data_IF_054050572425
#
_entry.id   IF_054050572425
#
_cell.length_a   1.000
_cell.length_b   1.000
_cell.length_c   1.000
_cell.angle_alpha   90.00
_cell.angle_beta   90.00
_cell.angle_gamma   90.00
#
_symmetry.space_group_name_H-M   'P 1'
#
loop_
_entity.id
_entity.type
_entity.pdbx_description
1 polymer ?
#
# COMPACT_ATOMS: atom_id res chain seq x y z
N UNK A 1 -6.12 18.17 12.72
CA UNK A 1 -8.08 18.30 12.08
C UNK A 1 -8.09 18.39 11.12
N UNK A 2 -8.23 17.32 10.06
CA UNK A 2 -7.96 17.55 8.31
C UNK A 2 -9.41 17.17 8.39
N UNK A 3 -10.21 18.43 7.47
CA UNK A 3 -11.85 18.54 7.95
C UNK A 3 -12.17 17.92 6.84
N UNK A 4 -13.33 17.16 6.47
CA UNK A 4 -14.15 16.67 5.72
C UNK A 4 -13.99 16.85 4.39
N UNK A 5 -13.47 18.33 3.89
CA UNK A 5 -13.19 18.94 2.99
C UNK A 5 -11.98 18.41 2.53
N UNK A 6 -11.16 18.33 3.15
CA UNK A 6 -9.51 17.93 2.65
C UNK A 6 -9.81 16.46 2.18
N UNK A 7 -10.68 15.76 3.29
CA UNK A 7 -10.71 14.16 2.51
C UNK A 7 -11.54 13.83 1.31
N UNK A 8 -12.66 14.90 0.97
CA UNK A 8 -13.25 15.18 -0.24
C UNK A 8 -12.47 15.73 -1.49
N UNK A 9 -11.55 16.65 -1.24
CA UNK A 9 -10.57 16.94 -2.15
C UNK A 9 -9.64 16.05 -2.28
N UNK A 10 -9.13 14.84 -1.32
CA UNK A 10 -8.28 14.29 -1.61
C UNK A 10 -9.15 13.12 -2.30
N UNK A 11 -10.62 12.86 -2.46
CA UNK A 11 -11.11 11.54 -3.54
C UNK A 11 -11.52 12.22 -4.28
N UNK A 12 -11.86 13.18 -4.98
CA UNK A 12 -11.53 13.78 -6.03
C UNK A 12 -10.80 14.00 -7.14
N UNK A 13 -9.50 14.19 -6.42
CA UNK A 13 -8.50 14.38 -7.26
C UNK A 13 -7.73 13.15 -7.82
N UNK A 14 -7.20 12.26 -6.54
CA UNK A 14 -6.77 10.98 -6.64
C UNK A 14 -7.63 10.12 -7.10
N UNK A 15 -9.25 9.94 -6.73
CA UNK A 15 -10.10 9.05 -7.14
C UNK A 15 -10.60 9.60 -8.93
N UNK A 16 -10.09 10.82 -9.37
CA UNK A 16 -10.49 11.40 -10.85
C UNK A 16 -11.79 11.40 -10.77
N UNK A 17 -12.96 11.57 -9.82
CA UNK A 17 -14.82 11.54 -9.59
C UNK A 17 -15.16 13.14 -9.52
N UNK A 18 -16.07 13.18 -9.78
CA UNK A 18 -16.43 14.33 -9.50
C UNK A 18 -16.98 14.76 -8.08
N UNK A 19 -17.59 15.39 -7.48
CA UNK A 19 -17.70 15.83 -5.94
C UNK A 19 -19.12 15.19 -5.68
N UNK A 20 -19.79 14.45 -6.33
CA UNK A 20 -21.18 13.83 -5.92
C UNK A 20 -20.87 12.51 -6.28
N UNK A 21 -19.92 11.40 -6.74
CA UNK A 21 -19.33 10.52 -6.73
C UNK A 21 -18.11 10.53 -5.57
N UNK A 22 -17.46 11.41 -5.51
CA UNK A 22 -16.69 11.52 -4.22
C UNK A 22 -17.34 11.29 -2.77
N UNK A 23 -18.04 12.03 -2.59
CA UNK A 23 -18.77 12.10 -1.87
C UNK A 23 -19.87 10.74 -1.58
N UNK A 24 -20.56 10.16 -2.72
CA UNK A 24 -21.16 8.82 -2.49
C UNK A 24 -19.74 8.05 -2.28
N UNK A 25 -18.97 8.18 -2.75
CA UNK A 25 -17.57 7.06 -2.60
C UNK A 25 -17.37 6.95 -0.97
N UNK A 26 -17.31 8.24 -0.44
CA UNK A 26 -16.76 8.25 0.54
C UNK A 26 -18.02 7.93 1.78
N UNK A 27 -19.31 7.83 1.79
CA UNK A 27 -20.58 7.47 2.58
C UNK A 27 -20.07 6.07 2.08
N UNK A 28 -20.15 5.65 1.24
CA UNK A 28 -20.47 3.73 0.98
C UNK A 28 -19.17 3.48 1.77
N UNK A 29 -18.00 3.73 1.59
CA UNK A 29 -16.26 3.45 1.88
C UNK A 29 -16.73 3.38 3.25
N UNK A 30 -17.10 4.88 4.10
CA UNK A 30 -17.10 4.37 5.51
C UNK A 30 -18.26 4.09 6.02
N UNK A 31 -18.88 3.42 4.90
CA UNK A 31 -20.07 2.94 6.14
C UNK A 31 -19.81 1.57 6.10
N UNK A 32 -18.89 0.88 5.15
CA UNK A 32 -18.43 -0.45 5.42
C UNK A 32 -17.53 -0.37 6.05
N UNK A 33 -16.50 0.25 5.95
CA UNK A 33 -15.49 0.16 7.22
C UNK A 33 -15.89 0.00 8.80
N UNK A 34 -17.16 0.79 9.16
CA UNK A 34 -17.63 1.33 10.13
C UNK A 34 -18.49 -0.39 10.59
N UNK A 35 -19.08 -1.10 9.50
CA UNK A 35 -19.13 -2.43 10.03
C UNK A 35 -18.57 -3.55 9.91
N UNK A 36 -16.65 -3.04 9.69
CA UNK A 36 -16.41 -4.17 9.51
C UNK A 36 -15.21 -3.52 11.19
N UNK A 37 -15.52 -2.48 11.67
CA UNK A 37 -14.55 -1.91 12.35
C UNK A 37 -15.16 -2.64 14.30
N UNK A 38 -14.07 -2.37 15.07
CA UNK A 38 -14.98 -2.66 16.51
C UNK A 38 -15.68 -1.42 16.84
N UNK A 39 -16.56 -1.80 18.29
CA UNK A 39 -17.23 -0.84 18.86
C UNK A 39 -16.74 0.89 18.80
N UNK A 40 -15.32 0.70 19.42
CA UNK A 40 -14.37 1.93 19.90
C UNK A 40 -13.93 3.06 18.60
N UNK A 41 -13.21 1.87 17.69
CA UNK A 41 -12.67 2.41 16.02
C UNK A 41 -14.28 2.87 15.43
N UNK A 42 -15.30 2.12 15.64
CA UNK A 42 -16.14 3.02 14.58
C UNK A 42 -16.83 4.38 15.53
N UNK A 43 -16.80 4.36 16.80
CA UNK A 43 -17.31 5.21 17.37
C UNK A 43 -16.40 6.81 17.07
N UNK A 44 -14.77 6.59 16.78
CA UNK A 44 -13.92 7.22 16.40
C UNK A 44 -14.23 7.94 14.93
N UNK A 45 -14.36 7.00 13.97
CA UNK A 45 -15.09 6.77 12.67
C UNK A 45 -15.95 7.75 12.67
N UNK A 46 -17.14 8.05 13.60
CA UNK A 46 -18.34 8.19 13.50
C UNK A 46 -18.64 9.75 13.76
N UNK A 47 -17.43 9.87 14.82
CA UNK A 47 -17.06 11.62 15.72
C UNK A 47 -16.44 12.30 14.57
N UNK A 48 -15.68 11.68 13.49
CA UNK A 48 -14.89 12.16 12.80
C UNK A 48 -15.63 12.86 11.03
N UNK A 49 -17.10 12.25 11.00
CA UNK A 49 -17.78 12.69 10.17
C UNK A 49 -18.91 13.36 9.86
N UNK A 50 -18.67 14.38 9.19
CA UNK A 50 -19.84 15.32 9.34
C UNK A 50 -21.51 14.60 9.90
N UNK A 51 -22.28 15.39 9.85
CA UNK A 51 -23.44 14.88 11.21
C UNK A 51 -24.67 14.65 9.89
N UNK A 52 -24.22 14.62 8.69
CA UNK A 52 -25.09 13.91 7.41
C UNK A 52 -24.86 12.99 7.14
N UNK A 53 -23.38 12.68 7.45
CA UNK A 53 -22.76 11.07 6.85
C UNK A 53 -22.73 10.71 7.93
N UNK A 54 -22.67 10.62 9.29
CA UNK A 54 -22.61 9.95 10.76
C UNK A 54 -24.10 9.22 10.52
N UNK A 55 -25.04 9.80 10.48
CA UNK A 55 -26.84 9.78 10.48
C UNK A 55 -27.04 8.12 9.34
N UNK A 56 -25.75 7.98 8.37
CA UNK A 56 -26.08 7.17 6.90
C UNK A 56 -25.43 5.87 7.20
N UNK A 57 -24.57 6.53 8.78
CA UNK A 57 -23.83 4.70 8.87
C UNK A 57 -24.61 3.54 9.29
N UNK A 58 -24.72 2.12 8.69
CA UNK A 58 -25.82 1.11 9.12
C UNK A 58 -24.84 0.61 10.52
N UNK A 59 -25.75 -0.02 11.08
CA UNK A 59 -25.46 -0.71 12.16
C UNK A 59 -24.26 -2.09 12.31
N UNK A 60 -23.57 -1.98 13.14
CA UNK A 60 -22.39 -2.94 12.73
C UNK A 60 -22.54 -4.63 12.89
N UNK A 61 -22.36 -4.90 12.21
CA UNK A 61 -22.47 -6.21 11.38
C UNK A 61 -21.94 -7.40 12.91
N UNK A 62 -23.12 -8.14 12.86
CA UNK A 62 -22.81 -9.00 14.73
C UNK A 62 -21.71 -10.10 14.34
N UNK A 63 -21.41 -10.78 13.70
CA UNK A 63 -20.32 -11.22 12.94
C UNK A 63 -19.80 -11.08 11.88
N UNK A 64 -18.40 -10.68 11.97
CA UNK A 64 -17.56 -10.33 11.38
C UNK A 64 -17.38 -11.97 10.89
N UNK A 65 -17.54 -12.47 9.87
CA UNK A 65 -16.79 -13.59 9.18
C UNK A 65 -15.94 -12.25 8.29
N UNK A 66 -14.36 -13.25 8.08
CA UNK A 66 -13.41 -13.15 7.06
C UNK A 66 -13.73 -12.51 6.11
N UNK A 67 -13.73 -11.32 5.59
CA UNK A 67 -14.24 -10.61 4.43
C UNK A 67 -13.04 -10.44 3.54
N UNK A 68 -13.37 -11.22 2.37
CA UNK A 68 -12.06 -10.76 1.36
C UNK A 68 -12.68 -9.28 0.49
N UNK A 69 -10.86 -8.92 0.47
CA UNK A 69 -11.04 -7.86 -0.29
C UNK A 69 -12.06 -7.85 -1.54
N UNK A 70 -12.31 -8.66 -2.31
CA UNK A 70 -13.34 -8.81 -3.16
C UNK A 70 -14.67 -8.88 -3.20
N UNK A 71 -14.41 -9.58 -1.51
CA UNK A 71 -16.70 -8.79 -1.19
C UNK A 71 -17.00 -7.56 -0.57
N UNK A 72 -15.62 -7.19 0.35
CA UNK A 72 -15.79 -5.30 0.49
C UNK A 72 -15.97 -4.99 -0.54
N UNK A 73 -15.15 -4.80 -1.48
CA UNK A 73 -15.56 -4.21 -2.46
C UNK A 73 -16.64 -4.32 -3.63
N UNK A 74 -17.17 -5.33 -3.58
CA UNK A 74 -18.61 -5.53 -4.34
C UNK A 74 -19.65 -4.86 -3.33
N UNK A 75 -19.23 -5.24 -2.07
CA UNK A 75 -20.50 -4.69 -1.19
C UNK A 75 -20.70 -2.86 -1.24
N UNK A 76 -18.83 -2.46 -1.56
CA UNK A 76 -19.20 -0.93 -2.02
C UNK A 76 -19.75 -0.70 -3.01
N UNK A 77 -19.72 -1.15 -4.00
CA UNK A 77 -19.90 -0.99 -5.47
C UNK A 77 -21.00 -1.42 -5.88
N UNK A 78 -21.87 -2.00 -5.03
CA UNK A 78 -23.67 -2.15 -4.88
C UNK A 78 -24.42 -1.15 -4.46
N UNK A 79 -23.35 -0.58 -3.30
CA UNK A 79 -24.30 0.83 -2.96
C UNK A 79 -23.78 1.99 -3.88
N UNK A 80 -22.85 2.03 -4.37
CA UNK A 80 -22.78 2.93 -5.75
C UNK A 80 -22.98 2.89 -7.11
N UNK A 81 -23.33 1.70 -6.80
CA UNK A 81 -23.86 1.64 -8.23
C UNK A 81 -22.45 1.22 -9.21
N UNK A 82 -21.22 0.93 -9.11
CA UNK A 82 -20.15 0.92 -10.05
C UNK A 82 -19.22 -0.35 -10.07
N UNK A 83 -19.04 -1.16 -11.01
CA UNK A 83 -18.02 -2.24 -10.32
C UNK A 83 -17.30 -2.55 -9.25
N UNK A 84 -16.86 -3.50 -9.75
CA UNK A 84 -16.40 -4.30 -8.05
C UNK A 84 -14.55 -3.43 -8.13
N UNK A 85 -14.30 -3.01 -9.63
CA UNK A 85 -13.25 -2.57 -9.60
C UNK A 85 -12.60 -1.29 -9.38
N UNK A 86 -13.91 -0.51 -9.92
CA UNK A 86 -13.97 1.14 -9.79
C UNK A 86 -14.01 0.73 -7.87
N UNK A 87 -14.99 0.23 -7.39
CA UNK A 87 -15.53 0.27 -5.75
C UNK A 87 -13.46 -0.17 -5.43
N UNK A 88 -12.82 -1.16 -5.52
CA UNK A 88 -11.94 -1.44 -4.92
C UNK A 88 -10.60 -0.40 -5.23
N UNK A 89 -10.37 0.78 -6.20
CA UNK A 89 -10.23 1.45 -6.35
C UNK A 89 -10.72 2.82 -5.54
N UNK A 90 -12.18 3.34 -5.40
CA UNK A 90 -12.28 4.38 -4.77
C UNK A 90 -12.36 3.96 -2.83
N UNK A 91 -11.88 2.35 -2.66
CA UNK A 91 -12.02 2.04 -1.66
C UNK A 91 -10.25 2.42 -1.01
N UNK A 92 -9.57 2.10 -1.60
CA UNK A 92 -8.14 2.43 -1.51
C UNK A 92 -7.66 4.35 -1.89
N UNK A 93 -8.43 4.99 -2.45
CA UNK A 93 -8.17 6.17 -2.30
C UNK A 93 -8.98 6.62 -1.12
N UNK A 94 -9.93 6.04 -0.37
CA UNK A 94 -10.57 6.91 0.93
C UNK A 94 -10.00 6.06 2.53
N UNK A 95 -9.01 4.71 2.04
CA UNK A 95 -8.43 4.37 3.35
C UNK A 95 -7.03 5.63 3.24
N UNK A 96 -6.31 5.82 2.11
CA UNK A 96 -5.42 6.51 1.68
C UNK A 96 -5.74 8.13 2.47
N UNK A 97 -6.68 8.59 2.00
CA UNK A 97 -6.94 9.68 3.01
C UNK A 97 -7.57 10.05 4.40
N UNK A 98 -7.95 8.78 4.58
CA UNK A 98 -8.14 8.74 6.22
C UNK A 98 -7.24 8.57 6.69
N UNK A 99 -5.86 7.68 6.33
CA UNK A 99 -4.47 7.60 7.03
C UNK A 99 -3.51 9.03 6.76
N UNK A 100 -3.79 10.01 5.82
CA UNK A 100 -2.91 10.83 6.12
C UNK A 100 -3.58 12.25 6.91
N UNK A 101 -4.92 12.16 7.10
CA UNK A 101 -5.62 13.09 8.12
C UNK A 101 -5.51 12.68 9.42
N UNK A 102 -5.67 11.20 9.96
CA UNK A 102 -5.89 10.35 11.07
C UNK A 102 -4.96 8.99 10.79
N UNK A 103 -3.78 9.18 10.91
CA UNK A 103 -2.80 7.53 11.41
C UNK A 103 -3.17 6.91 12.21
N UNK A 104 -3.96 7.60 12.89
CA UNK A 104 -4.02 6.06 14.30
C UNK A 104 -5.53 5.77 13.57
N UNK A 105 -6.54 6.15 13.34
CA UNK A 105 -7.75 5.69 12.92
C UNK A 105 -7.34 4.75 11.99
N UNK A 106 -6.62 5.27 10.85
CA UNK A 106 -6.13 3.99 9.87
C UNK A 106 -5.83 2.69 10.33
N UNK A 107 -5.31 3.08 11.19
CA UNK A 107 -4.36 1.58 11.73
C UNK A 107 -5.23 0.87 12.45
N UNK A 108 -5.93 1.51 13.22
CA UNK A 108 -7.04 0.82 14.55
C UNK A 108 -7.81 -0.46 13.21
N UNK A 109 -8.33 0.60 11.88
CA UNK A 109 -9.14 -0.20 10.49
C UNK A 109 -7.95 -1.15 10.41
N UNK A 110 -7.08 -0.77 10.04
CA UNK A 110 -6.28 -1.91 9.08
C UNK A 110 -6.03 -3.45 9.74
N UNK A 111 -6.30 -3.10 11.68
CA UNK A 111 -6.25 -4.53 12.20
C UNK A 111 -7.48 -5.32 12.06
N UNK A 112 -9.41 -4.83 11.16
CA UNK A 112 -9.61 -5.63 11.38
C UNK A 112 -10.43 -5.85 9.52
N UNK A 113 -9.47 -5.16 8.83
CA UNK A 113 -9.22 -5.20 7.27
C UNK A 113 -8.63 -6.53 6.90
N UNK A 114 -9.32 -6.70 5.30
CA UNK A 114 -8.71 -7.92 4.73
C UNK A 114 -7.13 -7.18 4.38
N UNK A 115 -6.21 -8.38 3.96
CA UNK A 115 -4.60 -7.81 4.01
C UNK A 115 -4.40 -6.68 3.09
N UNK A 116 -5.35 -6.93 2.12
CA UNK A 116 -4.95 -5.94 0.75
C UNK A 116 -5.15 -4.31 1.51
N UNK A 117 -6.54 -4.02 2.16
CA UNK A 117 -7.06 -2.94 2.59
C UNK A 117 -6.26 -2.54 3.71
N UNK A 118 -6.12 -3.56 4.70
CA UNK A 118 -5.24 -3.38 5.80
C UNK A 118 -3.80 -2.52 5.53
N UNK A 119 -3.15 -2.81 4.07
CA UNK A 119 -1.64 -2.43 3.78
C UNK A 119 -2.02 -0.67 3.00
N UNK A 120 -2.98 -0.86 2.76
CA UNK A 120 -3.26 0.65 2.13
C UNK A 120 -4.16 1.67 3.28
N UNK A 121 -4.35 1.25 4.37
CA UNK A 121 -4.55 1.88 5.53
C UNK A 121 -3.42 2.47 6.39
N UNK A 122 -2.17 1.05 6.28
CA UNK A 122 -0.89 1.55 7.09
C UNK A 122 0.06 1.95 6.47
N UNK A 123 0.00 2.05 5.15
CA UNK A 123 0.77 2.45 3.74
C UNK A 123 0.58 2.69 2.59
N UNK A 124 -0.36 3.60 2.65
CA UNK A 124 -0.94 4.56 1.07
C UNK A 124 -0.13 3.95 0.05
N UNK A 125 1.45 4.88 0.82
CA UNK A 125 2.13 5.43 -0.62
C UNK A 125 2.78 4.00 -0.88
N UNK A 126 2.90 2.58 0.15
CA UNK A 126 3.86 1.45 -0.43
C UNK A 126 2.70 0.82 -0.81
N UNK A 127 1.77 0.92 -0.32
CA UNK A 127 0.55 -0.27 -0.64
C UNK A 127 -0.08 0.28 -2.87
N UNK A 128 0.33 2.04 -2.66
CA UNK A 128 0.64 2.47 -4.45
C UNK A 128 1.27 1.79 -5.11
N UNK A 129 2.51 2.13 -4.66
CA UNK A 129 3.89 1.52 -4.98
C UNK A 129 3.58 -0.01 -4.93
N UNK A 130 3.10 -1.04 -4.43
CA UNK A 130 2.87 -2.30 -4.59
C UNK A 130 1.39 -2.32 -5.44
N UNK A 131 0.54 -1.45 -6.15
CA UNK A 131 -0.58 -1.58 -6.70
C UNK A 131 -0.34 -1.09 -7.96
N UNK A 132 1.08 -0.70 -8.90
CA UNK A 132 0.95 -0.68 -10.24
C UNK A 132 1.74 -1.73 -11.00
N UNK A 133 1.29 -2.85 -10.26
CA UNK A 133 1.09 -4.06 -11.21
C UNK A 133 -0.55 -3.74 -12.13
N UNK A 134 -0.39 -3.13 -12.96
CA UNK A 134 -1.48 -2.41 -13.54
C UNK A 134 -2.49 -3.16 -13.70
N UNK A 135 -3.90 -2.93 -13.83
CA UNK A 135 -5.14 -3.73 -14.52
C UNK A 135 -5.37 -5.00 -15.49
N UNK A 136 -3.76 -5.32 -16.14
CA UNK A 136 -3.78 -6.02 -17.07
C UNK A 136 -2.52 -7.24 -16.64
N UNK A 137 -2.26 -7.12 -15.19
CA UNK A 137 -0.79 -8.15 -15.07
C UNK A 137 0.34 -7.86 -15.82
N UNK A 138 0.22 -6.48 -16.16
CA UNK A 138 1.89 -6.09 -16.92
C UNK A 138 2.28 -5.40 -15.98
N UNK A 139 3.85 -5.64 -16.22
CA UNK A 139 4.62 -4.45 -15.09
C UNK A 139 4.47 -3.11 -15.79
N UNK A 140 3.71 -1.72 -14.73
CA UNK A 140 4.37 -0.47 -15.19
C UNK A 140 5.27 0.35 -14.62
N UNK A 141 5.80 0.79 -15.31
CA UNK A 141 6.79 1.65 -14.68
C UNK A 141 6.54 3.01 -13.87
N UNK A 142 6.89 3.35 -12.51
CA UNK A 142 6.76 3.89 -11.56
C UNK A 142 6.78 5.02 -12.16
N UNK A 143 5.80 6.31 -12.27
CA UNK A 143 6.36 7.85 -11.58
C UNK A 143 7.58 8.30 -11.15
N UNK A 144 7.90 9.49 -11.36
CA UNK A 144 9.42 10.05 -10.74
C UNK A 144 8.64 10.54 -9.35
N UNK A 145 7.26 11.03 -9.31
CA UNK A 145 7.07 11.66 -7.86
C UNK A 145 6.73 9.91 -6.82
N UNK A 146 6.13 9.12 -7.24
CA UNK A 146 5.64 7.52 -7.29
C UNK A 146 7.52 7.20 -6.48
N UNK A 147 8.15 7.10 -6.91
CA UNK A 147 9.43 6.70 -7.29
C UNK A 147 10.23 7.54 -5.65
N UNK A 148 10.24 9.02 -5.98
CA UNK A 148 10.84 9.38 -5.03
C UNK A 148 10.45 9.33 -3.73
N UNK A 149 9.28 8.90 -3.54
CA UNK A 149 8.44 8.97 -2.30
C UNK A 149 8.78 7.28 -1.71
N UNK A 150 9.09 6.28 -3.24
CA UNK A 150 9.49 5.02 -2.15
C UNK A 150 10.48 5.32 -1.79
N UNK A 151 11.57 5.91 -2.49
CA UNK A 151 13.54 5.94 -2.38
C UNK A 151 13.18 6.67 -0.63
N UNK A 152 12.31 7.80 -0.25
CA UNK A 152 12.57 8.19 1.36
C UNK A 152 12.26 7.19 2.24
N UNK A 153 12.14 5.62 1.75
CA UNK A 153 11.57 4.81 2.86
C UNK A 153 12.97 3.84 2.58
N UNK A 154 13.57 3.69 1.40
CA UNK A 154 14.38 2.67 0.92
C UNK A 154 15.73 2.68 1.58
N UNK A 155 16.19 2.97 2.83
CA UNK A 155 17.47 3.36 3.50
C UNK A 155 18.89 2.85 2.45
N UNK A 156 19.34 3.71 2.14
CA UNK A 156 20.69 3.40 1.17
C UNK A 156 20.33 3.12 0.15
N UNK A 157 19.20 2.74 -0.24
CA UNK A 157 18.84 2.72 -2.28
C UNK A 157 19.32 4.32 -2.66
N UNK A 158 19.78 4.27 -4.19
CA UNK A 158 19.87 5.09 -4.68
C UNK A 158 19.45 5.10 -5.94
N UNK A 159 19.04 5.96 -7.42
CA UNK A 159 18.16 5.21 -8.39
C UNK A 159 17.36 6.75 -8.97
N UNK A 160 16.97 5.68 -9.91
CA UNK A 160 16.18 6.17 -10.80
C UNK A 160 15.21 5.67 -11.57
N UNK A 161 14.28 5.79 -12.39
CA UNK A 161 13.16 5.36 -13.01
C UNK A 161 13.59 4.09 -13.91
N UNK A 162 14.84 3.69 -14.16
CA UNK A 162 15.62 3.01 -14.83
C UNK A 162 15.86 1.83 -14.07
N UNK A 163 16.68 2.03 -12.73
CA UNK A 163 17.17 1.15 -11.99
C UNK A 163 16.94 1.95 -10.35
N UNK A 164 17.11 0.88 -9.59
CA UNK A 164 17.62 0.99 -8.06
C UNK A 164 19.05 0.38 -7.68
N UNK A 165 19.90 1.08 -6.67
CA UNK A 165 20.98 0.61 -6.42
C UNK A 165 21.27 0.81 -5.06
N UNK A 166 21.71 -0.16 -4.24
CA UNK A 166 21.92 -0.27 -2.79
C UNK A 166 23.11 -0.82 -2.83
N UNK A 167 24.39 -0.04 -2.14
CA UNK A 167 25.53 -1.64 -1.72
C UNK A 167 25.22 -1.40 -0.25
N UNK A 168 26.12 -2.48 -0.14
CA UNK A 168 25.84 -3.30 2.03
C UNK A 168 27.64 -3.88 1.74
N UNK A 169 28.22 -2.75 2.93
CA UNK A 169 29.35 -3.53 3.28
C UNK A 169 29.53 -4.59 4.46
N UNK A 170 29.64 -6.10 4.30
CA UNK A 170 29.89 -6.86 4.52
C UNK A 170 30.81 -7.57 4.83
N UNK A 171 31.33 -8.26 5.73
CA UNK A 171 32.61 -9.34 5.98
C UNK A 171 31.75 -10.39 4.70
N UNK A 172 32.87 -10.99 3.56
CA UNK A 172 32.40 -11.97 2.83
C UNK A 172 31.87 -13.06 2.96
N UNK A 173 32.62 -13.42 4.11
CA UNK A 173 31.80 -14.84 4.62
C UNK A 173 30.23 -14.72 5.29
N UNK A 174 29.77 -13.65 5.32
CA UNK A 174 28.35 -13.18 5.53
C UNK A 174 27.51 -12.86 4.54
N UNK A 175 28.20 -12.97 3.05
CA UNK A 175 27.50 -12.30 1.67
C UNK A 175 26.79 -13.71 1.39
N UNK A 176 27.18 -14.66 1.51
CA UNK A 176 26.88 -15.81 1.10
C UNK A 176 25.32 -16.48 1.72
N UNK A 177 25.31 -16.18 2.81
CA UNK A 177 23.74 -16.46 3.89
C UNK A 177 22.81 -15.06 3.48
N UNK A 178 23.86 -14.44 3.29
CA UNK A 178 22.32 -12.97 2.81
C UNK A 178 21.89 -13.12 1.95
N UNK A 179 23.29 -13.44 0.39
CA UNK A 179 22.30 -14.06 -0.82
C UNK A 179 21.33 -15.26 -1.08
N UNK A 180 21.45 -16.30 -0.05
CA UNK A 180 20.43 -17.21 0.13
C UNK A 180 19.57 -16.81 0.08
N UNK A 181 18.92 -15.94 1.43
CA UNK A 181 18.17 -15.38 2.05
C UNK A 181 17.13 -14.21 0.86
N UNK A 182 18.00 -13.63 0.55
CA UNK A 182 17.17 -12.54 -1.05
C UNK A 182 16.91 -13.38 -2.17
N UNK A 183 18.03 -15.05 -2.54
CA UNK A 183 17.31 -15.58 -3.41
C UNK A 183 16.25 -16.07 -3.33
N UNK A 184 15.83 -16.62 -1.65
CA UNK A 184 14.26 -17.50 -1.36
C UNK A 184 13.56 -16.39 -1.54
N UNK A 185 13.69 -14.43 -0.95
CA UNK A 185 12.56 -13.77 -1.20
C UNK A 185 11.93 -13.49 -2.76
N UNK A 186 13.27 -13.18 -3.92
CA UNK A 186 13.21 -13.22 -5.35
C UNK A 186 12.27 -14.35 -5.69
N UNK A 187 12.06 -15.94 -5.69
CA UNK A 187 11.56 -16.77 -5.84
C UNK A 187 10.22 -16.59 -5.30
N UNK A 188 9.78 -16.13 -4.04
CA UNK A 188 8.12 -16.24 -3.57
C UNK A 188 8.02 -14.84 -4.47
N UNK A 189 8.32 -13.82 -4.73
CA UNK A 189 7.46 -12.71 -5.46
C UNK A 189 8.36 -12.87 -7.01
N UNK A 190 8.66 -13.95 -7.23
CA UNK A 190 8.75 -14.14 -9.48
C UNK A 190 9.67 -12.62 -9.72
N UNK A 191 10.75 -12.47 -9.14
CA UNK A 191 11.21 -11.29 -9.55
C UNK A 191 12.82 -11.42 -9.27
N UNK A 192 13.52 -11.33 -9.85
CA UNK A 192 14.93 -10.99 -9.96
C UNK A 192 15.31 -9.71 -9.51
N UNK A 193 16.57 -9.99 -8.85
CA UNK A 193 17.97 -8.60 -8.94
C UNK A 193 19.25 -8.89 -9.05
N UNK A 194 19.95 -8.20 -9.49
CA UNK A 194 21.55 -8.20 -9.94
C UNK A 194 22.15 -7.93 -8.33
N UNK A 195 23.62 -8.72 -8.89
CA UNK A 195 24.34 -7.89 -7.40
C UNK A 195 25.65 -8.14 -8.07
N UNK A 196 26.89 -7.27 -7.73
CA UNK A 196 28.27 -7.23 -7.78
C UNK A 196 29.11 -7.29 -6.64
N UNK A 197 30.12 -8.03 -6.34
CA UNK A 197 31.09 -8.06 -5.16
C UNK A 197 31.32 -6.61 -5.19
N UNK A 198 31.73 -5.92 -4.58
CA UNK A 198 32.91 -4.83 -4.04
C UNK A 198 33.74 -5.09 -3.09
N UNK A 199 34.67 -4.18 -3.30
CA UNK A 199 35.83 -4.35 -2.11
C UNK A 199 35.44 -4.98 -0.95
N UNK A 200 34.71 -3.90 -0.22
CA UNK A 200 34.04 -3.92 0.89
C UNK A 200 32.74 -5.29 1.54
N UNK A 201 31.77 -5.38 -0.06
CA UNK A 201 30.98 -6.65 0.75
C UNK A 201 29.93 -6.62 -0.71
N UNK A 202 28.72 -6.14 -1.22
CA UNK A 202 28.22 -6.06 -2.33
C UNK A 202 27.18 -5.42 -2.44
N UNK A 203 27.06 -4.57 -3.56
CA UNK A 203 26.09 -4.05 -4.18
C UNK A 203 24.83 -4.80 -4.94
N UNK A 204 23.59 -4.37 -4.78
CA UNK A 204 22.57 -4.73 -5.18
C UNK A 204 21.77 -3.75 -5.97
N UNK A 205 21.72 -4.36 -7.62
CA UNK A 205 20.53 -3.70 -8.76
C UNK A 205 18.93 -3.73 -8.72
N UNK A 206 17.94 -3.81 -8.63
CA UNK A 206 16.55 -3.81 -9.04
C UNK A 206 15.96 -3.28 -10.23
N UNK A 207 15.31 -3.99 -11.41
CA UNK A 207 14.71 -3.26 -12.12
C UNK A 207 14.05 -4.27 -12.99
N UNK A 208 12.83 -4.11 -13.57
CA UNK A 208 12.26 -5.08 -14.29
C UNK A 208 12.62 -4.72 -15.56
N UNK A 209 13.87 -5.58 -15.80
CA UNK A 209 14.15 -6.02 -17.46
C UNK A 209 13.12 -6.03 -18.59
N UNK A 210 11.85 -6.61 -18.61
CA UNK A 210 11.49 -6.59 -19.73
C UNK A 210 10.75 -5.31 -20.31
N UNK A 211 10.99 -4.23 -19.66
CA UNK A 211 10.59 -2.57 -19.73
C UNK A 211 11.81 -1.80 -19.44
N UNK A 212 12.72 -2.30 -19.00
CA UNK A 212 14.33 -1.50 -18.42
C UNK A 212 13.32 -0.28 -17.66
N UNK A 213 12.79 -0.80 -16.72
CA UNK A 213 12.11 0.47 -15.64
C UNK A 213 11.96 -0.37 -14.58
N UNK A 214 12.02 0.83 -13.48
CA UNK A 214 11.96 0.19 -12.16
C UNK A 214 10.22 0.21 -11.94
N UNK A 215 9.89 -0.48 -11.61
CA UNK A 215 8.20 -1.11 -11.53
C UNK A 215 7.77 -0.96 -9.62
N UNK A 216 6.94 -1.54 -9.54
CA UNK A 216 6.41 -1.95 -8.53
C UNK A 216 7.43 -2.70 -7.55
N UNK A 217 7.55 -4.31 -8.69
CA UNK A 217 8.51 -5.79 -7.99
C UNK A 217 9.59 -5.15 -7.16
N UNK A 218 10.38 -3.82 -8.76
CA UNK A 218 11.43 -3.63 -7.96
C UNK A 218 11.70 -3.13 -6.68
N UNK A 219 10.59 -2.47 -6.22
CA UNK A 219 10.28 -1.36 -4.94
C UNK A 219 9.74 -2.60 -3.76
N UNK A 220 9.39 -4.06 -4.18
CA UNK A 220 9.08 -4.80 -3.27
C UNK A 220 10.52 -5.93 -3.00
N UNK A 221 10.88 -5.99 -4.32
CA UNK A 221 12.32 -6.71 -4.24
C UNK A 221 13.65 -5.86 -2.77
N UNK A 222 13.52 -4.08 -3.38
CA UNK A 222 14.43 -3.67 -2.89
C UNK A 222 13.90 -3.83 -1.35
N UNK A 223 12.48 -3.62 -0.80
CA UNK A 223 12.31 -3.73 0.70
C UNK A 223 12.55 -5.10 1.11
N UNK A 224 12.53 -6.65 0.44
CA UNK A 224 12.76 -7.76 0.82
C UNK A 224 14.61 -7.68 1.10
N UNK A 225 15.06 -7.13 -0.02
CA UNK A 225 16.55 -6.91 0.65
C UNK A 225 16.97 -5.79 2.11
N UNK A 226 16.46 -5.12 2.19
CA UNK A 226 17.08 -4.82 3.29
C UNK A 226 16.16 -5.39 4.52
N UNK A 227 14.70 -6.06 4.54
CA UNK A 227 14.65 -7.15 5.41
C UNK A 227 15.87 -8.28 5.77
N UNK A 228 16.31 -8.99 4.51
CA UNK A 228 17.66 -9.41 4.57
C UNK A 228 18.52 -9.22 5.32
N UNK A 229 19.08 -7.66 5.16
CA UNK A 229 20.33 -7.43 5.62
C UNK A 229 20.66 -6.81 6.76
N UNK A 230 19.09 -6.13 7.59
CA UNK A 230 18.97 -6.12 8.57
C UNK A 230 19.01 -7.48 9.99
N UNK A 231 17.93 -8.58 9.16
CA UNK A 231 18.17 -9.67 10.02
C UNK A 231 20.25 -10.62 9.99
N UNK A 232 20.83 -10.27 8.80
CA UNK A 232 21.76 -10.57 8.81
C UNK A 232 22.85 -9.22 10.33
N UNK A 233 22.50 -8.32 10.15
CA UNK A 233 22.94 -7.43 10.51
C UNK A 233 22.58 -7.84 12.21
N UNK A 234 21.70 -7.79 13.11
CA UNK A 234 21.38 -8.22 13.80
C UNK A 234 21.28 -9.39 14.55
N UNK A 235 21.90 -10.73 13.77
CA UNK A 235 22.43 -11.85 14.27
C UNK A 235 23.66 -11.85 14.80
N UNK A 236 24.97 -10.88 15.08
CA UNK A 236 25.90 -10.37 15.73
C UNK A 236 25.85 -10.32 17.02
#
# INVERSE_FOLDING_TARGET
>A
MITYQELMDHVTQQGNVPDDEARRALEAVTGELARHADPETRDRLVEQLPTGLSKRIPAPRREAEPSTSGQLAQEVGERIGCPPERATHLTRVVLSGIHFSEPELAEALASRLPAEFAQWAEDPNGAMGRSDAGLSGTPARLDQSTLEHALGRLRGWEGDTTGLTRSVDLPRVRVTPLLNRIDRASHEIDHSYEHEFTDSGVAFTVRTASIGAVTTKDIEMAERIDEAVTAIGSGG
#
